data_IF_115593175665
#
_entry.id   IF_115593175665
#
_cell.length_a   1.000
_cell.length_b   1.000
_cell.length_c   1.000
_cell.angle_alpha   90.00
_cell.angle_beta   90.00
_cell.angle_gamma   90.00
#
_symmetry.space_group_name_H-M   'P 1'
#
loop_
_entity.id
_entity.type
_entity.pdbx_description
1 polymer ?
#
# COMPACT_ATOMS: atom_id res chain seq x y z
N UNK A 1 -22.09 42.21 11.21
CA UNK A 1 -20.43 41.60 11.76
C UNK A 1 -20.42 40.08 11.39
N UNK A 2 -21.77 39.71 11.75
CA UNK A 2 -21.74 37.67 11.31
C UNK A 2 -22.04 37.69 10.38
N UNK A 3 -22.47 38.31 9.36
CA UNK A 3 -22.49 37.24 7.76
C UNK A 3 -21.32 37.15 7.07
N UNK A 4 -20.76 38.09 7.10
CA UNK A 4 -19.16 38.39 6.68
C UNK A 4 -18.33 36.81 7.20
N UNK A 5 -18.15 36.52 8.97
CA UNK A 5 -17.79 35.40 9.34
C UNK A 5 -18.33 34.42 8.69
N UNK A 6 -19.60 34.02 8.57
CA UNK A 6 -20.73 32.89 8.23
C UNK A 6 -19.75 32.57 6.52
N UNK A 7 -20.19 33.13 5.68
CA UNK A 7 -19.79 32.97 4.41
C UNK A 7 -18.18 33.07 4.34
N UNK A 8 -17.24 33.12 4.83
CA UNK A 8 -15.82 32.45 5.32
C UNK A 8 -15.78 31.42 5.58
N UNK A 9 -16.55 30.62 6.39
CA UNK A 9 -16.66 29.43 7.12
C UNK A 9 -17.13 28.50 6.34
N UNK A 10 -18.28 28.96 5.75
CA UNK A 10 -18.67 28.35 4.56
C UNK A 10 -17.69 28.14 3.31
N UNK A 11 -17.05 29.34 2.82
CA UNK A 11 -16.17 28.98 1.70
C UNK A 11 -15.09 28.09 2.15
N UNK A 12 -14.67 28.25 3.64
CA UNK A 12 -13.27 27.52 3.84
C UNK A 12 -14.15 26.16 3.75
N UNK A 13 -14.84 25.83 4.30
CA UNK A 13 -15.84 24.25 4.41
C UNK A 13 -15.83 23.47 2.80
N UNK A 14 -16.02 24.65 1.83
CA UNK A 14 -16.43 24.09 0.80
C UNK A 14 -14.90 23.78 0.12
N UNK A 15 -13.94 24.70 0.34
CA UNK A 15 -12.65 24.53 -0.49
C UNK A 15 -12.18 23.36 -0.07
N UNK A 16 -12.25 22.54 1.87
CA UNK A 16 -11.52 21.88 2.37
C UNK A 16 -12.48 20.25 1.43
N UNK A 17 -13.78 20.28 1.31
CA UNK A 17 -14.23 19.26 1.04
C UNK A 17 -13.51 18.76 -0.52
N UNK A 18 -13.94 20.14 -1.28
CA UNK A 18 -13.39 19.89 -2.84
C UNK A 18 -11.89 19.31 -2.61
N UNK A 19 -11.19 19.81 -1.48
CA UNK A 19 -9.80 19.52 -1.67
C UNK A 19 -10.00 17.96 -1.09
N UNK A 20 -11.03 17.59 -0.20
CA UNK A 20 -10.43 16.22 0.50
C UNK A 20 -11.37 15.06 -0.55
N UNK A 21 -12.25 15.72 -1.39
CA UNK A 21 -12.56 14.54 -2.52
C UNK A 21 -11.44 14.41 -3.86
N UNK A 22 -11.03 15.26 -4.00
CA UNK A 22 -9.92 15.12 -5.66
C UNK A 22 -8.85 14.09 -4.43
N UNK A 23 -8.14 14.44 -3.21
CA UNK A 23 -7.61 13.71 -2.76
C UNK A 23 -7.82 11.89 -2.71
N UNK A 24 -9.42 11.85 -2.22
CA UNK A 24 -9.81 10.75 -1.94
C UNK A 24 -9.46 10.06 -3.32
N UNK A 25 -10.17 10.93 -4.83
CA UNK A 25 -9.81 10.58 -6.31
C UNK A 25 -8.55 9.95 -6.49
N UNK A 26 -7.78 11.08 -5.98
CA UNK A 26 -6.28 9.81 -6.68
C UNK A 26 -5.77 9.09 -5.48
N UNK A 27 -6.22 8.82 -4.31
CA UNK A 27 -6.41 7.15 -3.57
C UNK A 27 -6.58 6.10 -4.13
N UNK A 28 -7.92 6.31 -4.95
CA UNK A 28 -8.60 5.52 -5.30
C UNK A 28 -8.35 5.19 -6.67
N UNK A 29 -7.82 5.86 -7.68
CA UNK A 29 -6.70 5.65 -9.05
C UNK A 29 -5.56 5.16 -8.68
N UNK A 30 -4.41 5.67 -7.41
CA UNK A 30 -3.80 4.82 -6.83
C UNK A 30 -3.81 3.37 -6.49
N UNK A 31 -4.80 3.30 -6.07
CA UNK A 31 -4.80 2.18 -5.65
C UNK A 31 -5.06 1.33 -6.78
N UNK A 32 -6.26 1.20 -7.57
CA UNK A 32 -6.63 0.85 -8.95
C UNK A 32 -5.32 0.07 -9.66
N UNK A 33 -4.50 1.75 -9.96
CA UNK A 33 -3.39 1.18 -10.89
C UNK A 33 -2.20 0.30 -10.48
N UNK A 34 -2.07 0.23 -8.34
CA UNK A 34 -1.35 -0.83 -7.88
C UNK A 34 -1.70 -2.27 -8.25
N UNK A 35 -3.28 -2.68 -7.86
CA UNK A 35 -3.77 -3.66 -8.32
C UNK A 35 -3.60 -4.32 -9.94
N UNK A 36 -3.97 -3.20 -10.68
CA UNK A 36 -3.26 -3.58 -12.17
C UNK A 36 -2.13 -3.84 -12.43
N UNK A 37 -1.15 -3.58 -11.53
CA UNK A 37 0.28 -3.84 -11.79
C UNK A 37 0.29 -5.10 -11.24
N UNK A 38 0.23 -5.60 -10.16
CA UNK A 38 0.35 -6.74 -9.03
C UNK A 38 -0.65 -7.88 -10.02
N UNK A 39 -1.62 -7.40 -10.94
CA UNK A 39 -2.54 -8.88 -11.40
C UNK A 39 -1.55 -9.66 -12.79
N UNK A 40 -1.15 -7.80 -13.69
CA UNK A 40 -0.79 -8.30 -14.89
C UNK A 40 0.92 -8.35 -14.96
N UNK A 41 1.44 -7.67 -14.13
CA UNK A 41 2.98 -7.26 -14.12
C UNK A 41 3.62 -8.53 -13.35
N UNK A 42 3.25 -8.43 -12.11
CA UNK A 42 4.12 -9.52 -11.01
C UNK A 42 3.36 -10.86 -11.00
N UNK A 43 2.21 -11.27 -10.95
CA UNK A 43 2.05 -12.26 -10.94
C UNK A 43 2.23 -13.00 -11.92
N UNK A 44 1.94 -12.65 -12.91
CA UNK A 44 3.03 -13.35 -14.28
C UNK A 44 4.05 -13.47 -14.17
N UNK A 45 5.08 -12.57 -13.89
CA UNK A 45 6.53 -12.63 -13.17
C UNK A 45 6.89 -13.76 -12.22
N UNK A 46 5.95 -13.73 -11.19
CA UNK A 46 5.60 -14.65 -10.11
C UNK A 46 5.36 -15.84 -10.54
N UNK A 47 4.72 -16.48 -11.61
CA UNK A 47 4.47 -17.58 -12.19
C UNK A 47 5.75 -17.87 -13.27
N UNK A 48 6.29 -17.34 -14.16
CA UNK A 48 7.00 -17.42 -14.62
C UNK A 48 8.81 -17.42 -13.95
N UNK A 49 9.00 -16.96 -13.06
CA UNK A 49 9.73 -17.75 -12.10
C UNK A 49 9.55 -18.60 -11.23
N UNK A 50 8.53 -18.85 -10.70
CA UNK A 50 8.32 -20.01 -10.06
C UNK A 50 8.40 -21.04 -10.80
N UNK A 51 8.05 -21.14 -12.31
CA UNK A 51 8.10 -22.46 -13.08
C UNK A 51 9.29 -22.89 -13.86
N UNK A 52 10.00 -21.18 -13.87
CA UNK A 52 11.53 -21.66 -14.48
C UNK A 52 12.26 -22.48 -12.92
N UNK A 53 12.29 -21.73 -11.72
CA UNK A 53 13.05 -23.10 -10.37
C UNK A 53 12.42 -23.79 -10.25
N UNK A 54 11.13 -24.25 -10.49
CA UNK A 54 10.52 -25.80 -10.77
C UNK A 54 11.25 -26.45 -11.95
N UNK A 55 11.45 -26.00 -13.55
CA UNK A 55 11.47 -27.15 -14.18
C UNK A 55 13.11 -26.82 -14.83
N UNK A 56 13.97 -25.40 -14.19
CA UNK A 56 15.47 -25.40 -14.53
C UNK A 56 16.06 -25.09 -13.46
N UNK A 57 15.21 -25.27 -12.41
CA UNK A 57 16.39 -24.44 -11.00
C UNK A 57 17.21 -25.56 -10.10
N UNK A 58 18.21 -24.84 -9.84
CA UNK A 58 19.12 -25.80 -9.49
C UNK A 58 18.90 -26.88 -8.21
N UNK A 59 18.11 -26.63 -7.61
CA UNK A 59 17.40 -27.27 -6.63
C UNK A 59 16.86 -28.82 -7.55
N UNK A 60 15.48 -28.07 -8.41
CA UNK A 60 15.09 -29.97 -9.28
C UNK A 60 16.23 -30.34 -9.96
N UNK A 61 17.03 -29.55 -10.50
CA UNK A 61 18.70 -30.01 -11.16
C UNK A 61 19.03 -31.46 -10.57
N UNK A 62 19.64 -30.57 -9.27
CA UNK A 62 20.28 -31.13 -7.76
C UNK A 62 19.18 -32.76 -7.63
N UNK A 63 18.03 -32.08 -6.86
CA UNK A 63 17.07 -33.47 -7.09
C UNK A 63 16.89 -34.45 -8.03
N UNK A 64 16.92 -34.34 -9.43
CA UNK A 64 17.24 -35.32 -10.54
C UNK A 64 18.42 -35.84 -10.49
N UNK A 65 19.53 -35.64 -10.11
CA UNK A 65 20.78 -36.28 -9.99
C UNK A 65 20.79 -37.43 -9.43
N UNK A 66 20.69 -36.86 -7.78
CA UNK A 66 20.33 -37.29 -6.69
C UNK A 66 19.44 -38.98 -7.41
N UNK A 67 18.30 -38.66 -7.60
CA UNK A 67 17.10 -39.87 -7.98
C UNK A 67 17.77 -40.50 -9.27
N UNK A 68 18.51 -40.06 -10.29
CA UNK A 68 18.96 -40.73 -11.02
C UNK A 68 20.11 -41.96 -10.59
N UNK A 69 20.91 -40.98 -9.66
CA UNK A 69 22.07 -42.24 -9.17
C UNK A 69 21.67 -43.19 -8.26
N UNK A 70 20.25 -43.02 -7.33
CA UNK A 70 19.91 -43.90 -6.53
C UNK A 70 19.32 -45.16 -7.65
N UNK A 71 18.53 -44.38 -8.64
CA UNK A 71 18.05 -45.72 -9.52
C UNK A 71 19.00 -46.36 -10.17
N UNK A 72 20.62 -46.17 -11.01
CA UNK A 72 21.33 -46.44 -11.62
C UNK A 72 22.90 -46.90 -10.70
N UNK A 73 22.34 -47.93 -9.71
CA UNK A 73 23.43 -48.25 -8.44
C UNK A 73 24.59 -47.77 -7.59
N UNK A 74 24.15 -48.17 -6.80
CA UNK A 74 25.01 -48.47 -5.66
C UNK A 74 25.90 -47.15 -4.54
N UNK A 75 25.37 -47.66 -3.69
CA UNK A 75 26.00 -46.53 -2.18
C UNK A 75 26.76 -45.18 -2.72
N UNK A 76 25.66 -44.58 -2.65
CA UNK A 76 26.43 -42.85 -2.60
C UNK A 76 27.14 -42.75 -1.71
N UNK A 77 28.50 -42.40 -0.73
CA UNK A 77 28.82 -42.10 0.23
C UNK A 77 28.29 -40.80 0.91
N UNK A 78 28.01 -41.03 1.65
CA UNK A 78 27.19 -39.56 2.53
C UNK A 78 27.58 -38.13 2.02
N UNK A 79 29.10 -38.34 2.46
CA UNK A 79 30.40 -37.12 2.08
C UNK A 79 30.02 -36.38 0.76
N UNK A 80 29.97 -37.22 -0.06
CA UNK A 80 29.82 -36.86 -1.44
C UNK A 80 28.86 -35.77 -2.21
N UNK A 81 27.25 -36.87 -1.47
CA UNK A 81 26.35 -35.84 -1.59
C UNK A 81 26.03 -34.49 -0.65
N UNK A 82 26.30 -34.69 0.70
CA UNK A 82 26.74 -33.25 1.46
C UNK A 82 27.53 -32.33 0.49
N UNK A 83 28.59 -32.99 -0.47
CA UNK A 83 29.75 -31.54 -0.67
C UNK A 83 28.79 -31.36 -2.11
N UNK A 84 28.03 -31.83 -2.88
CA UNK A 84 27.20 -31.65 -4.02
C UNK A 84 26.42 -30.32 -3.38
N UNK A 85 25.47 -30.56 -2.40
CA UNK A 85 24.64 -29.94 -1.64
C UNK A 85 25.19 -28.58 -1.25
N UNK A 86 25.88 -29.32 -0.72
CA UNK A 86 26.80 -27.25 0.09
C UNK A 86 27.63 -26.75 -1.30
N UNK A 87 28.04 -27.51 -2.78
CA UNK A 87 28.36 -26.30 -3.37
C UNK A 87 27.24 -25.46 -4.24
N UNK A 88 26.15 -26.32 -4.24
CA UNK A 88 24.55 -25.93 -4.65
C UNK A 88 23.70 -24.89 -4.00
N UNK A 89 24.26 -25.13 -2.80
CA UNK A 89 23.07 -24.38 -1.34
C UNK A 89 22.99 -22.52 -1.90
N UNK A 90 24.17 -22.14 -2.20
CA UNK A 90 24.11 -20.74 -2.07
C UNK A 90 23.14 -20.21 -3.03
N UNK A 91 23.06 -20.85 -4.69
CA UNK A 91 22.52 -20.80 -5.64
C UNK A 91 21.00 -21.45 -5.54
N UNK A 92 20.98 -22.20 -5.18
CA UNK A 92 19.12 -22.52 -4.41
C UNK A 92 19.21 -21.59 -3.52
N UNK A 93 19.74 -21.50 -2.73
CA UNK A 93 19.19 -20.05 -1.70
C UNK A 93 18.85 -18.74 -2.17
N UNK A 94 19.86 -18.32 -3.27
CA UNK A 94 19.82 -17.10 -4.12
C UNK A 94 18.19 -17.21 -5.10
N UNK A 95 17.79 -18.32 -5.70
CA UNK A 95 16.78 -18.66 -6.37
C UNK A 95 15.31 -18.30 -5.18
N UNK A 96 15.09 -19.14 -4.59
CA UNK A 96 14.59 -19.23 -3.10
C UNK A 96 14.18 -17.90 -2.81
N UNK A 97 15.00 -17.03 -2.27
CA UNK A 97 15.46 -15.88 -1.90
C UNK A 97 14.53 -14.59 -3.00
N UNK A 98 14.87 -14.93 -3.98
CA UNK A 98 13.66 -14.07 -5.23
C UNK A 98 12.87 -14.70 -5.51
N UNK A 99 12.47 -15.64 -5.56
CA UNK A 99 11.25 -15.83 -5.38
C UNK A 99 10.55 -15.04 -4.25
N UNK A 100 10.85 -15.43 -3.05
CA UNK A 100 9.95 -14.95 -1.80
C UNK A 100 10.29 -13.08 -1.77
N UNK A 101 11.23 -12.67 -2.48
CA UNK A 101 11.24 -11.04 -2.38
C UNK A 101 9.97 -10.46 -3.46
N UNK A 102 9.32 -11.53 -4.61
CA UNK A 102 8.35 -11.50 -5.25
C UNK A 102 7.33 -11.64 -4.55
N UNK A 103 6.89 -12.80 -4.09
CA UNK A 103 5.73 -12.31 -2.78
C UNK A 103 5.80 -11.57 -2.07
N UNK A 104 6.78 -11.27 -1.36
CA UNK A 104 6.66 -9.86 -0.33
C UNK A 104 6.12 -8.76 -0.96
N UNK A 105 6.77 -8.45 -1.92
CA UNK A 105 6.54 -7.16 -3.15
C UNK A 105 4.95 -7.41 -3.03
N UNK A 106 4.24 -8.43 -3.99
CA UNK A 106 2.88 -8.56 -4.18
C UNK A 106 2.11 -8.11 -3.10
N UNK A 107 2.52 -8.94 -1.85
CA UNK A 107 1.68 -8.66 -0.89
C UNK A 107 1.79 -7.08 -0.13
N UNK A 108 3.36 -6.11 0.05
CA UNK A 108 3.22 -5.18 0.26
C UNK A 108 2.44 -4.00 -0.37
N UNK A 109 2.40 -4.50 -1.94
CA UNK A 109 1.50 -3.35 -2.82
C UNK A 109 0.06 -3.85 -2.63
N UNK A 110 -0.49 -5.26 -2.64
CA UNK A 110 -1.78 -5.10 -2.21
C UNK A 110 -1.95 -4.87 -0.79
N UNK A 111 -1.27 -4.62 0.34
CA UNK A 111 -1.19 -4.22 1.89
C UNK A 111 -1.47 -2.44 1.23
N UNK A 112 -1.20 -1.88 0.65
CA UNK A 112 -0.92 0.01 0.31
C UNK A 112 -2.15 -0.49 -0.08
N UNK A 113 -2.23 -0.23 -1.32
CA UNK A 113 -4.00 -0.76 -2.17
C UNK A 113 -5.27 -0.38 -1.52
N UNK A 114 -5.26 -1.44 -0.62
CA UNK A 114 -6.56 -1.94 0.73
C UNK A 114 -5.84 -0.73 1.71
N UNK A 115 -4.83 -0.36 1.72
CA UNK A 115 -5.09 1.03 2.70
C UNK A 115 -5.06 1.89 2.14
N UNK A 116 -5.05 2.53 0.49
CA UNK A 116 -5.60 3.88 0.33
C UNK A 116 -6.78 3.87 -0.32
N UNK A 117 -7.39 2.62 -0.32
CA UNK A 117 -9.11 2.39 -0.35
C UNK A 117 -9.59 2.83 0.47
N UNK A 118 -9.38 2.22 1.75
CA UNK A 118 -10.12 2.76 2.67
C UNK A 118 -9.53 3.77 3.19
N UNK A 119 -8.72 4.73 3.58
CA UNK A 119 -8.21 5.85 3.41
C UNK A 119 -9.05 6.89 2.64
N UNK A 120 -9.69 6.56 1.39
CA UNK A 120 -10.32 7.86 0.40
C UNK A 120 -11.82 7.54 1.05
N UNK A 121 -11.73 6.10 1.92
CA UNK A 121 -13.50 6.13 1.89
C UNK A 121 -13.50 7.24 3.48
N UNK A 122 -12.16 7.11 4.39
CA UNK A 122 -12.37 7.69 5.48
C UNK A 122 -12.39 9.29 4.76
N UNK A 123 -11.67 9.79 4.04
CA UNK A 123 -11.57 11.01 3.69
C UNK A 123 -13.03 11.70 3.47
N UNK A 124 -13.57 11.03 2.07
CA UNK A 124 -15.15 11.17 2.04
C UNK A 124 -15.45 11.44 2.97
N UNK A 125 -15.93 10.49 4.24
CA UNK A 125 -16.89 10.74 5.20
C UNK A 125 -16.15 11.86 5.95
N UNK A 126 -15.34 12.02 6.55
CA UNK A 126 -14.77 13.17 7.02
C UNK A 126 -14.87 14.53 6.58
N UNK A 127 -14.67 14.39 5.10
CA UNK A 127 -14.66 15.85 4.52
C UNK A 127 -16.75 16.26 4.59
N UNK A 128 -16.92 15.38 4.80
CA UNK A 128 -18.59 15.49 4.89
C UNK A 128 -18.91 16.26 6.43
N UNK A 129 -18.85 15.61 7.11
CA UNK A 129 -18.26 15.51 8.55
C UNK A 129 -18.25 17.06 9.30
N UNK A 130 -16.78 17.28 8.35
CA UNK A 130 -16.27 18.56 8.47
C UNK A 130 -17.83 19.97 8.20
N UNK A 131 -18.16 19.84 7.02
CA UNK A 131 -18.94 20.52 6.24
C UNK A 131 -20.34 20.83 7.18
N UNK A 132 -20.78 19.84 7.43
CA UNK A 132 -21.93 19.38 8.12
C UNK A 132 -21.70 20.58 9.82
N UNK A 133 -20.28 20.15 10.39
CA UNK A 133 -20.28 20.51 11.52
C UNK A 133 -19.83 22.13 11.01
N UNK A 134 -19.18 22.65 10.71
CA UNK A 134 -19.50 24.05 10.10
C UNK A 134 -20.14 24.85 9.84
N UNK A 135 -21.25 23.83 8.87
CA UNK A 135 -22.61 24.91 8.89
C UNK A 135 -23.39 24.96 10.55
N UNK A 136 -23.55 23.91 10.63
CA UNK A 136 -24.11 23.88 12.43
C UNK A 136 -23.34 24.89 13.46
N UNK A 137 -22.18 25.41 13.62
CA UNK A 137 -21.33 25.97 14.09
C UNK A 137 -22.17 27.77 13.05
N UNK A 138 -21.73 27.42 12.28
CA UNK A 138 -22.27 29.13 11.74
C UNK A 138 -23.54 29.30 12.02
N UNK A 139 -24.87 28.67 11.57
CA UNK A 139 -26.09 28.33 12.98
C UNK A 139 -25.95 28.96 14.06
N UNK A 140 -25.34 28.76 14.81
CA UNK A 140 -25.14 28.70 16.57
C UNK A 140 -24.69 30.22 16.70
N UNK A 141 -23.88 30.36 15.61
CA UNK A 141 -23.25 32.33 15.89
C UNK A 141 -24.32 32.94 15.23
N UNK A 142 -24.92 33.00 14.35
CA UNK A 142 -26.13 33.41 13.54
C UNK A 142 -27.09 33.99 14.21
N UNK A 143 -27.54 32.67 14.97
CA UNK A 143 -28.75 32.90 16.08
C UNK A 143 -28.71 33.45 17.23
N UNK A 144 -27.18 34.23 17.41
CA UNK A 144 -26.94 34.90 18.46
C UNK A 144 -26.95 34.59 20.38
N UNK A 145 -26.92 32.91 20.25
CA UNK A 145 -26.41 31.90 20.88
C UNK A 145 -25.32 31.90 21.69
N UNK A 146 -24.89 33.27 22.32
CA UNK A 146 -23.53 33.39 23.30
C UNK A 146 -23.18 32.07 24.09
N UNK A 147 -23.28 30.64 23.48
CA UNK A 147 -22.81 29.91 24.87
C UNK A 147 -21.89 29.58 24.51
N UNK A 148 -20.63 29.90 25.00
CA UNK A 148 -19.26 29.44 24.90
C UNK A 148 -18.76 28.49 24.50
N UNK A 149 -19.36 27.44 25.12
CA UNK A 149 -19.32 25.88 25.78
C UNK A 149 -19.12 25.12 23.89
N UNK A 150 -20.82 25.18 23.63
CA UNK A 150 -20.78 24.91 22.31
C UNK A 150 -19.69 24.96 21.27
N UNK A 151 -19.25 26.58 20.78
CA UNK A 151 -19.13 27.03 20.03
C UNK A 151 -17.73 26.28 19.96
N UNK A 152 -16.88 26.49 21.36
CA UNK A 152 -15.22 25.47 21.58
C UNK A 152 -15.75 24.04 21.38
N UNK A 153 -16.53 23.55 21.60
CA UNK A 153 -16.98 21.86 21.56
C UNK A 153 -16.58 22.03 20.15
N UNK A 154 -17.25 22.47 19.05
CA UNK A 154 -17.97 22.24 17.54
C UNK A 154 -16.28 22.32 17.21
N UNK A 155 -15.90 23.44 17.65
CA UNK A 155 -13.98 24.34 17.20
C UNK A 155 -13.00 23.22 17.38
N UNK A 156 -13.38 22.66 18.84
CA UNK A 156 -12.27 21.41 19.17
C UNK A 156 -12.29 19.93 18.07
N UNK A 157 -13.92 19.81 17.61
CA UNK A 157 -14.06 18.61 16.99
C UNK A 157 -13.63 18.84 15.25
N UNK A 158 -14.26 20.10 14.45
CA UNK A 158 -13.34 20.30 13.43
C UNK A 158 -12.04 20.03 13.56
N UNK A 159 -11.02 20.53 14.65
CA UNK A 159 -10.15 20.67 14.53
C UNK A 159 -8.95 18.94 14.76
N UNK A 160 -9.75 18.56 15.35
CA UNK A 160 -9.41 16.45 15.32
C UNK A 160 -9.51 16.54 14.21
N UNK A 161 -10.83 16.79 13.21
CA UNK A 161 -11.27 15.85 12.20
C UNK A 161 -10.22 16.54 10.90
N UNK A 162 -9.67 17.65 10.55
CA UNK A 162 -8.70 18.39 10.48
C UNK A 162 -7.24 17.40 10.54
N UNK A 163 -7.15 17.43 12.12
CA UNK A 163 -5.99 16.30 12.36
C UNK A 163 -5.83 15.29 11.74
N UNK A 164 -7.18 14.39 11.72
CA UNK A 164 -7.28 13.17 11.03
C UNK A 164 -6.68 12.98 9.45
N UNK A 165 -7.38 14.30 9.12
CA UNK A 165 -7.65 14.43 7.37
C UNK A 165 -5.66 14.52 6.99
N UNK A 166 -5.23 15.59 7.87
CA UNK A 166 -3.40 15.69 7.52
C UNK A 166 -2.70 14.43 7.68
N UNK A 167 -3.07 13.06 8.85
CA UNK A 167 -2.71 11.85 8.58
C UNK A 167 -3.07 11.14 8.13
N UNK A 168 -4.13 11.05 7.72
CA UNK A 168 -4.64 10.58 6.00
C UNK A 168 -3.48 10.74 4.86
N UNK A 169 -3.26 12.26 4.27
CA UNK A 169 -2.68 12.98 3.67
C UNK A 169 -1.12 12.24 3.51
N UNK A 170 -0.83 12.43 4.74
CA UNK A 170 0.54 11.73 5.55
C UNK A 170 0.87 10.45 4.97
N UNK A 171 -0.39 9.56 5.21
CA UNK A 171 -0.01 8.36 5.05
C UNK A 171 -0.35 8.21 3.55
N UNK A 172 -1.19 8.66 2.54
CA UNK A 172 -0.92 8.54 1.10
C UNK A 172 0.33 9.40 0.41
N UNK A 173 1.15 10.34 0.72
CA UNK A 173 2.17 10.96 0.52
C UNK A 173 3.38 9.88 1.20
N UNK A 174 3.38 8.70 1.89
CA UNK A 174 4.67 7.80 2.04
C UNK A 174 4.23 7.21 1.09
N UNK A 175 3.02 6.33 1.30
CA UNK A 175 2.72 5.58 -0.14
C UNK A 175 2.96 5.53 -1.11
N UNK A 176 2.87 7.22 -2.15
CA UNK A 176 3.12 7.50 -3.34
C UNK A 176 4.52 6.72 -3.13
N UNK A 177 5.27 7.64 -2.53
CA UNK A 177 7.05 7.81 -2.51
C UNK A 177 7.72 6.41 -2.45
N UNK A 178 7.17 5.62 -1.60
CA UNK A 178 7.56 4.28 -1.34
C UNK A 178 7.16 3.10 -2.77
N UNK A 179 5.60 3.60 -3.15
CA UNK A 179 5.65 3.14 -4.78
C UNK A 179 6.74 3.51 -5.82
N UNK A 180 6.88 4.84 -5.88
CA UNK A 180 7.59 5.41 -6.35
C UNK A 180 9.26 4.75 -6.76
N UNK A 181 9.68 4.46 -5.52
CA UNK A 181 11.18 3.72 -5.38
C UNK A 181 11.14 2.22 -5.74
N UNK A 182 9.47 1.63 -5.20
CA UNK A 182 9.60 0.56 -5.36
C UNK A 182 9.93 0.19 -6.80
N UNK A 183 8.72 0.79 -8.01
CA UNK A 183 9.04 0.34 -9.41
C UNK A 183 10.15 1.31 -10.17
N UNK A 184 11.14 1.89 -9.41
CA UNK A 184 12.43 1.85 -9.49
C UNK A 184 13.01 1.17 -9.64
N UNK A 185 13.32 0.33 -8.58
CA UNK A 185 14.17 -0.97 -8.47
C UNK A 185 14.12 -2.22 -9.06
N UNK A 186 12.57 -1.77 -9.80
CA UNK A 186 11.93 -3.61 -10.49
C UNK A 186 12.55 -2.83 -11.90
N UNK A 187 12.67 -2.17 -12.05
CA UNK A 187 13.20 -1.28 -13.60
C UNK A 187 14.87 -1.64 -13.53
N UNK A 188 15.37 -1.41 -13.03
CA UNK A 188 16.54 -1.43 -12.89
C UNK A 188 17.43 -2.66 -12.80
N UNK A 189 16.35 -4.00 -12.20
CA UNK A 189 17.00 -5.13 -12.04
C UNK A 189 16.22 -6.04 -13.34
N UNK A 190 15.81 -5.05 -14.72
CA UNK A 190 15.43 -5.94 -15.68
C UNK A 190 16.84 -5.98 -16.64
N UNK A 191 17.66 -5.27 -16.46
CA UNK A 191 18.95 -4.92 -16.91
C UNK A 191 20.41 -5.37 -16.55
#
# INVERSE_FOLDING_TARGET
>A
MNFIVFYLILAVGLSLLSASFYLSTRMDKLSELLLTKVKNELSLRFIEESENFIVNGELTNLIQEILIYFENFKSIGIDDLSNKIFERSDKIKNEIEYILYIIMFINRIYTYSQELKRNSALTKILSILVVILGIVNGIIVQLGYSFIIPVILISTSISILIGILFEIFGTWYRINKSVEKLTRHLENNKN
#
